data_IF_389638370515
#
_entry.id   IF_389638370515
#
_cell.length_a   1.000
_cell.length_b   1.000
_cell.length_c   1.000
_cell.angle_alpha   90.00
_cell.angle_beta   90.00
_cell.angle_gamma   90.00
#
_symmetry.space_group_name_H-M   'P 1'
#
loop_
_entity.id
_entity.type
_entity.pdbx_description
1 polymer ?
#
# COMPACT_ATOMS: atom_id res chain seq x y z
N UNK A 1 22.66 -19.29 43.15
CA UNK A 1 21.91 -19.29 42.35
C UNK A 1 22.59 -17.93 41.29
N UNK A 2 22.43 -18.54 40.03
CA UNK A 2 23.19 -17.88 38.73
C UNK A 2 22.80 -16.09 38.26
N UNK A 3 23.09 -15.44 38.82
CA UNK A 3 22.91 -13.72 39.09
C UNK A 3 22.75 -13.79 37.49
N UNK A 4 23.80 -13.93 36.69
CA UNK A 4 23.28 -14.19 34.82
C UNK A 4 22.21 -14.82 34.16
N UNK A 5 21.60 -15.86 34.95
CA UNK A 5 20.21 -16.27 33.73
C UNK A 5 19.47 -15.42 34.23
N UNK A 6 18.62 -15.02 35.76
CA UNK A 6 17.60 -14.27 35.95
C UNK A 6 18.22 -12.75 35.16
N UNK A 7 18.97 -11.86 34.70
CA UNK A 7 19.56 -11.18 33.55
C UNK A 7 18.97 -11.05 32.20
N UNK A 8 19.36 -12.85 32.05
CA UNK A 8 19.01 -12.70 30.76
C UNK A 8 17.60 -13.20 30.29
N UNK A 9 16.96 -13.79 31.43
CA UNK A 9 15.24 -14.24 31.69
C UNK A 9 14.39 -12.75 31.69
N UNK A 10 14.92 -11.85 32.15
CA UNK A 10 14.24 -10.69 31.98
C UNK A 10 14.40 -9.43 30.97
N UNK A 11 15.99 -9.87 30.56
CA UNK A 11 16.27 -9.47 28.71
C UNK A 11 15.15 -10.23 27.61
N UNK A 12 15.11 -11.50 27.79
CA UNK A 12 14.08 -11.70 27.01
C UNK A 12 12.70 -11.40 27.14
N UNK A 13 12.47 -11.34 28.30
CA UNK A 13 10.77 -11.00 28.35
C UNK A 13 10.66 -9.58 28.23
N UNK A 14 11.70 -8.81 28.39
CA UNK A 14 11.96 -7.04 27.86
C UNK A 14 11.60 -7.11 26.21
N UNK A 15 12.53 -8.20 25.59
CA UNK A 15 12.25 -8.28 24.45
C UNK A 15 11.35 -8.67 23.84
N UNK A 16 10.47 -10.02 24.02
CA UNK A 16 9.21 -10.36 23.89
C UNK A 16 7.94 -9.31 24.04
N UNK A 17 8.45 -8.56 24.75
CA UNK A 17 7.15 -7.50 24.78
C UNK A 17 7.22 -6.30 24.30
N UNK A 18 8.73 -5.87 23.63
CA UNK A 18 9.00 -4.93 22.80
C UNK A 18 8.47 -5.21 21.36
N UNK A 19 8.84 -6.53 21.36
CA UNK A 19 8.68 -7.14 19.52
C UNK A 19 6.73 -6.85 19.57
N UNK A 20 6.23 -7.66 20.33
CA UNK A 20 4.50 -7.17 20.53
C UNK A 20 3.56 -5.72 20.22
N UNK A 21 4.82 -4.94 21.12
CA UNK A 21 4.59 -3.87 20.58
C UNK A 21 4.34 -2.94 19.12
N UNK A 22 5.85 -3.71 19.27
CA UNK A 22 6.23 -3.08 17.71
C UNK A 22 4.86 -3.67 17.14
N UNK A 23 4.53 -5.12 16.91
CA UNK A 23 3.29 -5.68 15.79
C UNK A 23 2.14 -5.02 16.09
N UNK A 24 1.79 -4.74 17.23
CA UNK A 24 0.79 -3.68 17.49
C UNK A 24 0.62 -2.40 16.93
N UNK A 25 1.69 -2.00 17.02
CA UNK A 25 2.20 -0.87 15.90
C UNK A 25 1.83 -0.53 14.56
N UNK A 26 2.20 -1.69 14.30
CA UNK A 26 2.56 -1.90 12.78
C UNK A 26 1.01 -2.11 12.33
N UNK A 27 0.49 -3.28 13.25
CA UNK A 27 -0.90 -3.33 12.57
C UNK A 27 -1.81 -2.19 12.97
N UNK A 28 -1.78 -1.41 14.13
CA UNK A 28 -2.35 -0.14 14.06
C UNK A 28 -2.20 0.51 12.69
N UNK A 29 -0.85 0.98 12.24
CA UNK A 29 -0.84 2.20 10.77
C UNK A 29 -1.43 1.03 9.60
N UNK A 30 -1.09 -0.19 9.70
CA UNK A 30 -1.88 -0.80 8.55
C UNK A 30 -2.95 -0.86 8.47
N UNK A 31 -3.84 -0.63 9.58
CA UNK A 31 -5.24 -0.27 9.72
C UNK A 31 -5.87 0.98 9.49
N UNK A 32 -4.69 2.20 9.97
CA UNK A 32 -4.97 4.06 9.27
C UNK A 32 -4.45 3.59 7.41
N UNK A 33 -3.82 2.86 7.09
CA UNK A 33 -3.64 2.70 5.86
C UNK A 33 -4.81 3.27 5.00
N UNK A 34 -4.50 4.26 4.34
CA UNK A 34 -6.01 4.69 2.69
C UNK A 34 -5.64 3.82 2.37
N UNK A 35 -6.47 2.46 2.12
CA UNK A 35 -6.55 1.91 0.88
C UNK A 35 -6.56 2.31 -1.12
N UNK A 36 -7.11 3.45 -1.15
CA UNK A 36 -7.42 4.21 -2.20
C UNK A 36 -5.94 5.38 -2.12
N UNK A 37 -5.84 5.69 -1.60
CA UNK A 37 -4.12 6.64 -1.55
C UNK A 37 -3.13 5.61 -2.02
N UNK A 38 -3.34 4.42 -1.66
CA UNK A 38 -2.20 3.55 -2.02
C UNK A 38 -2.14 3.08 -3.43
N UNK A 39 -3.36 2.74 -3.55
CA UNK A 39 -3.68 2.28 -4.78
C UNK A 39 -3.77 3.41 -5.95
N UNK A 40 -4.03 4.85 -5.68
CA UNK A 40 -3.85 5.81 -6.59
C UNK A 40 -1.88 5.84 -6.54
N UNK A 41 -1.42 5.69 -5.65
CA UNK A 41 0.41 5.50 -5.69
C UNK A 41 0.74 4.57 -6.90
N UNK A 42 0.24 3.21 -6.30
CA UNK A 42 0.63 2.27 -7.11
C UNK A 42 0.02 2.19 -8.73
N UNK A 43 -0.81 2.68 -8.97
CA UNK A 43 -1.40 3.00 -10.62
C UNK A 43 -0.95 4.00 -11.04
N UNK A 44 -0.35 4.92 -10.75
CA UNK A 44 0.26 5.85 -10.91
C UNK A 44 1.46 5.65 -11.40
N UNK A 45 2.50 4.89 -10.44
CA UNK A 45 3.72 4.12 -11.20
C UNK A 45 3.35 2.87 -12.07
N UNK A 46 2.35 2.46 -11.97
CA UNK A 46 2.01 1.63 -13.33
C UNK A 46 2.13 2.11 -14.56
N UNK A 47 1.27 3.13 -14.58
CA UNK A 47 1.01 4.02 -15.93
C UNK A 47 2.52 4.76 -16.66
N UNK A 48 3.38 4.89 -15.86
CA UNK A 48 4.44 5.55 -16.20
C UNK A 48 5.19 4.25 -16.62
N UNK A 49 5.41 3.37 -16.19
CA UNK A 49 5.99 2.11 -16.75
C UNK A 49 5.44 1.32 -17.77
N UNK A 50 4.02 1.40 -17.89
CA UNK A 50 3.59 0.66 -18.96
C UNK A 50 3.93 0.85 -20.49
N UNK A 51 4.53 -0.04 -20.83
CA UNK A 51 5.50 -0.18 -22.26
C UNK A 51 4.50 -0.34 -22.97
N UNK A 52 3.96 0.92 -23.45
CA UNK A 52 2.56 0.36 -24.73
C UNK A 52 2.78 0.16 -26.13
N UNK A 53 1.65 -0.76 -26.60
CA UNK A 53 2.14 -0.96 -28.02
C UNK A 53 1.25 0.74 -28.75
N UNK A 54 1.40 0.50 -29.92
CA UNK A 54 1.67 1.52 -31.35
C UNK A 54 0.14 2.21 -30.47
N UNK A 55 -0.95 1.11 -30.29
CA UNK A 55 -2.41 1.45 -30.23
C UNK A 55 -3.53 1.86 -29.00
N UNK A 56 -1.95 2.17 -28.40
CA UNK A 56 -2.34 3.06 -26.43
C UNK A 56 -3.53 1.53 -25.79
N UNK A 57 -3.50 0.79 -26.27
CA UNK A 57 -4.90 -0.31 -25.98
C UNK A 57 -4.32 -0.63 -24.45
N UNK A 58 -3.08 -1.13 -23.98
CA UNK A 58 -2.74 -1.67 -22.73
C UNK A 58 -2.61 -0.64 -22.03
N UNK A 59 -2.50 0.54 -22.28
CA UNK A 59 -2.85 1.69 -21.39
C UNK A 59 -3.70 2.00 -21.00
N UNK A 60 -5.25 1.73 -21.78
CA UNK A 60 -6.47 2.31 -21.79
C UNK A 60 -7.20 0.70 -21.05
N UNK A 61 -6.31 -0.38 -20.84
CA UNK A 61 -7.24 -1.61 -20.37
C UNK A 61 -6.52 -1.53 -19.22
N UNK A 62 -5.48 -1.04 -18.65
CA UNK A 62 -5.53 -0.53 -17.32
C UNK A 62 -5.88 0.42 -16.56
N UNK A 63 -6.40 1.50 -17.28
CA UNK A 63 -6.79 2.52 -16.64
C UNK A 63 -8.24 2.06 -16.40
N UNK A 64 -9.22 1.38 -17.32
CA UNK A 64 -10.52 0.72 -16.78
C UNK A 64 -10.30 -0.16 -15.79
N UNK A 65 -8.93 -1.27 -15.89
CA UNK A 65 -9.21 -1.99 -14.69
C UNK A 65 -8.92 -1.47 -13.40
N UNK A 66 -8.02 -0.48 -13.32
CA UNK A 66 -7.40 0.42 -12.27
C UNK A 66 -8.61 1.37 -11.65
N UNK A 67 -9.39 1.56 -12.35
CA UNK A 67 -10.56 2.37 -12.25
C UNK A 67 -11.47 1.91 -11.53
N UNK A 68 -11.97 0.70 -11.66
CA UNK A 68 -13.32 -0.29 -11.24
C UNK A 68 -12.66 0.29 -9.79
N UNK A 69 -11.43 -0.75 -9.39
CA UNK A 69 -10.60 -0.67 -7.97
C UNK A 69 -10.91 0.28 -7.43
N UNK A 70 -10.66 1.63 -7.96
CA UNK A 70 -10.71 2.97 -7.21
C UNK A 70 -11.88 3.20 -6.94
N UNK A 71 -12.95 3.00 -7.66
CA UNK A 71 -14.50 2.62 -7.03
C UNK A 71 -14.64 1.84 -6.03
N UNK A 72 -14.18 0.78 -5.74
CA UNK A 72 -14.57 -0.14 -5.03
C UNK A 72 -13.66 0.71 -3.56
N UNK A 73 -12.55 0.98 -3.92
CA UNK A 73 -11.94 2.01 -2.96
C UNK A 73 -12.46 3.35 -2.39
N UNK A 74 -13.50 3.12 -2.66
CA UNK A 74 -14.58 4.93 -2.39
C UNK A 74 -14.26 6.16 -3.12
N UNK A 75 -13.40 6.09 -4.21
CA UNK A 75 -13.59 6.93 -5.27
C UNK A 75 -14.56 7.19 -5.88
N UNK A 76 -15.06 8.65 -6.39
CA UNK A 76 -16.33 8.70 -6.81
C UNK A 76 -15.97 9.92 -7.85
N UNK A 77 -15.19 10.36 -8.69
CA UNK A 77 -14.97 10.97 -9.89
C UNK A 77 -15.41 9.87 -10.81
N UNK A 78 -15.25 10.45 -12.37
CA UNK A 78 -15.15 9.76 -13.26
C UNK A 78 -13.61 8.73 -14.10
N UNK A 79 -14.37 8.29 -14.80
CA UNK A 79 -12.85 7.70 -15.38
C UNK A 79 -11.86 9.01 -16.08
N UNK A 80 -12.24 9.66 -16.30
CA UNK A 80 -11.29 10.70 -16.89
C UNK A 80 -10.58 11.44 -16.11
N UNK A 81 -11.40 11.85 -14.76
CA UNK A 81 -10.84 12.16 -13.87
C UNK A 81 -9.66 11.52 -13.02
N UNK A 82 -10.12 10.10 -12.89
CA UNK A 82 -8.87 9.03 -12.56
C UNK A 82 -7.79 8.71 -13.41
N UNK A 83 -7.74 9.18 -14.97
CA UNK A 83 -6.88 8.89 -15.60
C UNK A 83 -5.78 10.31 -15.64
N UNK A 84 -6.34 11.44 -15.28
CA UNK A 84 -5.96 12.55 -15.10
C UNK A 84 -5.34 12.19 -13.72
N UNK A 85 -5.50 11.96 -12.92
CA UNK A 85 -5.22 11.85 -11.64
C UNK A 85 -4.00 10.84 -11.32
N UNK A 86 -3.57 9.83 -12.39
CA UNK A 86 -2.92 8.77 -12.34
C UNK A 86 -2.02 8.87 -13.47
N UNK A 87 -2.17 9.87 -13.98
CA UNK A 87 -1.34 10.03 -15.49
C UNK A 87 -1.61 9.09 -16.46
N UNK A 88 -2.63 8.43 -16.60
CA UNK A 88 -2.98 7.62 -17.71
C UNK A 88 -3.49 8.54 -18.74
N UNK A 89 -3.01 9.62 -19.01
CA UNK A 89 -3.68 10.78 -20.49
C UNK A 89 -2.12 10.75 -20.63
N UNK A 90 -1.66 10.81 -22.30
CA UNK A 90 -0.17 11.75 -22.35
C UNK A 90 0.10 13.28 -22.77
#
# INVERSE_FOLDING_TARGET
MNIYVGRLQKALEQLTAAIRNVECELAAMKAEHDPLASHIFISRRHYRNVADTKSGKRREMIAQMSFNTACQLGFRGSLDEWERLTGAVA
#
